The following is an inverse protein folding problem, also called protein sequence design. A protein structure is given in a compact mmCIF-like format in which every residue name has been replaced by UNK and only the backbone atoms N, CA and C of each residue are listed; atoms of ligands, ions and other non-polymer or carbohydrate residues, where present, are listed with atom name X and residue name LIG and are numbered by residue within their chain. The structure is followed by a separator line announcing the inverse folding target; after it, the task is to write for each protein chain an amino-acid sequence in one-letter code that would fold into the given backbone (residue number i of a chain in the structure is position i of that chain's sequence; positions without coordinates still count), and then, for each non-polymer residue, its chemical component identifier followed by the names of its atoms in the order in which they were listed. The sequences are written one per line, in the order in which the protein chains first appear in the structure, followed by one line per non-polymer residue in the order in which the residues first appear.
data_IF_887866235641
#
_entry.id   IF_887866235641
#
_cell.length_a   1.000
_cell.length_b   1.000
_cell.length_c   1.000
_cell.angle_alpha   90.00
_cell.angle_beta   90.00
_cell.angle_gamma   90.00
#
_symmetry.space_group_name_H-M   'P 1'
#
loop_
_entity.id
_entity.type
_entity.pdbx_description
1 polymer ?
#
# COMPACT_ATOMS: atom_id res chain seq x y z
N UNK A 1 9.52 -6.51 -20.13
CA UNK A 1 8.39 -5.58 -20.64
C UNK A 1 8.91 -4.40 -21.20
N UNK A 2 7.95 -3.38 -21.21
CA UNK A 2 8.31 -1.60 -21.26
C UNK A 2 6.88 -1.57 -19.65
N UNK A 3 6.81 -0.67 -18.95
CA UNK A 3 6.54 -0.62 -17.50
C UNK A 3 6.24 0.51 -17.53
N UNK A 4 5.13 1.30 -17.86
CA UNK A 4 5.00 2.62 -16.63
C UNK A 4 4.67 2.68 -15.61
N UNK A 5 4.95 3.32 -14.57
CA UNK A 5 4.74 3.34 -13.34
C UNK A 5 4.37 4.84 -12.68
N UNK A 6 3.05 4.83 -12.14
CA UNK A 6 2.04 6.05 -11.48
C UNK A 6 3.31 5.96 -10.08
N UNK A 7 3.44 6.72 -9.42
CA UNK A 7 3.51 6.65 -8.16
C UNK A 7 5.41 6.28 -7.65
N UNK A 8 6.03 6.41 -8.77
CA UNK A 8 7.52 6.00 -9.13
C UNK A 8 8.28 7.07 -7.92
N UNK A 9 8.28 7.81 -7.13
CA UNK A 9 9.02 8.11 -6.61
C UNK A 9 8.47 8.56 -5.16
N UNK A 10 7.90 7.27 -4.97
CA UNK A 10 7.03 7.04 -3.76
C UNK A 10 7.66 6.41 -2.77
N UNK A 11 7.33 5.68 -1.56
CA UNK A 11 8.17 4.30 -0.23
C UNK A 11 8.51 3.51 -1.14
N UNK A 12 7.39 3.23 -1.79
CA UNK A 12 7.21 1.75 -2.76
C UNK A 12 8.05 1.71 -4.23
N UNK A 13 8.10 3.26 -4.59
CA UNK A 13 8.32 3.48 -5.70
C UNK A 13 9.52 3.40 -6.25
N UNK A 14 10.24 3.96 -5.57
CA UNK A 14 12.04 3.51 -5.29
C UNK A 14 12.33 2.39 -5.55
N UNK A 15 11.90 1.19 -4.47
CA UNK A 15 12.46 0.16 -4.65
C UNK A 15 11.79 -0.59 -5.73
N UNK A 16 10.79 -0.48 -6.45
CA UNK A 16 10.01 -0.78 -7.47
C UNK A 16 10.64 -0.71 -8.55
N UNK A 17 11.28 0.76 -8.75
CA UNK A 17 11.50 0.77 -10.55
C UNK A 17 13.54 -0.03 -10.59
N UNK A 18 14.02 -0.57 -9.19
CA UNK A 18 15.02 -0.84 -8.65
C UNK A 18 14.72 -2.47 -9.31
N UNK A 19 14.07 -3.12 -8.41
CA UNK A 19 13.59 -4.03 -8.93
C UNK A 19 13.30 -4.47 -10.59
N UNK A 20 12.15 -3.73 -11.09
CA UNK A 20 12.06 -4.03 -12.36
C UNK A 20 13.35 -3.78 -13.55
N UNK A 21 14.12 -3.18 -13.31
CA UNK A 21 14.89 -2.37 -13.79
C UNK A 21 16.10 -4.03 -13.93
N UNK A 22 16.10 -4.52 -12.53
CA UNK A 22 17.11 -5.62 -12.13
C UNK A 22 16.39 -6.43 -13.18
N UNK A 23 15.62 -7.05 -13.39
CA UNK A 23 14.69 -8.40 -13.77
C UNK A 23 14.86 -7.50 -15.45
N UNK A 24 15.02 -6.84 -16.16
CA UNK A 24 15.50 -6.56 -17.66
C UNK A 24 14.26 -5.78 -18.30
N UNK A 25 13.38 -5.11 -17.48
CA UNK A 25 12.32 -4.40 -17.78
C UNK A 25 12.86 -2.84 -18.18
N UNK A 26 12.11 -2.31 -18.90
CA UNK A 26 12.26 -1.07 -19.28
C UNK A 26 11.24 -0.50 -18.53
N UNK A 27 11.62 1.02 -17.82
CA UNK A 27 11.17 1.53 -17.11
C UNK A 27 10.14 3.10 -17.14
N UNK A 28 9.53 3.54 -17.19
CA UNK A 28 8.63 5.14 -17.34
C UNK A 28 8.47 4.77 -16.37
N UNK A 29 9.18 5.71 -15.51
CA UNK A 29 8.28 6.70 -13.64
C UNK A 29 7.73 7.74 -14.50
N UNK A 30 6.29 8.22 -13.13
CA UNK A 30 5.62 9.53 -13.84
C UNK A 30 5.83 10.02 -12.40
N UNK A 31 6.31 10.77 -12.29
CA UNK A 31 6.08 12.22 -11.13
C UNK A 31 5.72 13.49 -11.38
N UNK A 32 5.54 14.25 -10.87
CA UNK A 32 4.86 15.54 -10.81
C UNK A 32 6.07 16.52 -11.03
N UNK A 33 7.36 16.42 -10.72
CA UNK A 33 8.39 17.75 -10.37
C UNK A 33 9.59 17.07 -10.80
N UNK A 34 10.56 17.79 -11.32
CA UNK A 34 11.86 17.84 -12.00
C UNK A 34 12.96 16.71 -10.94
N UNK A 35 12.93 17.21 -9.48
CA UNK A 35 13.56 16.72 -9.06
C UNK A 35 13.65 15.48 -8.95
N UNK A 36 12.44 15.24 -8.60
CA UNK A 36 11.88 13.85 -8.29
C UNK A 36 12.54 12.62 -10.09
N UNK A 37 12.06 13.63 -10.61
CA UNK A 37 12.70 12.88 -12.31
C UNK A 37 13.78 12.63 -12.50
N UNK A 38 14.96 13.46 -12.19
CA UNK A 38 16.15 13.26 -12.22
C UNK A 38 16.90 12.07 -11.33
N UNK A 39 16.10 11.71 -10.47
CA UNK A 39 16.28 10.67 -9.65
C UNK A 39 16.11 9.49 -10.25
N UNK A 40 14.23 9.55 -10.74
CA UNK A 40 14.31 8.04 -11.57
C UNK A 40 15.50 8.04 -12.99
N UNK A 41 15.99 9.25 -13.64
CA UNK A 41 16.88 9.14 -14.47
C UNK A 41 18.38 8.48 -13.94
N UNK A 42 18.81 8.83 -12.70
CA UNK A 42 19.78 8.51 -11.97
C UNK A 42 19.80 7.14 -11.48
N UNK A 43 18.44 6.24 -11.26
CA UNK A 43 18.08 4.90 -11.64
C UNK A 43 18.43 3.98 -12.59
N UNK A 44 18.20 4.79 -13.70
CA UNK A 44 18.00 4.34 -15.32
C UNK A 44 17.12 4.13 -15.58
N UNK A 45 15.76 4.48 -14.78
CA UNK A 45 14.43 4.91 -15.11
C UNK A 45 14.19 5.97 -16.61
N UNK A 46 13.55 6.09 -17.21
CA UNK A 46 12.59 7.02 -18.02
C UNK A 46 12.13 7.74 -16.86
N UNK A 47 11.91 9.23 -17.12
CA UNK A 47 11.08 10.05 -16.75
C UNK A 47 9.88 10.72 -16.93
N UNK A 48 8.59 10.74 -16.97
CA UNK A 48 7.84 11.48 -17.27
C UNK A 48 6.61 12.21 -16.13
N UNK A 49 6.91 13.87 -16.52
CA UNK A 49 6.59 14.38 -15.70
C UNK A 49 5.46 15.12 -16.44
N UNK A 50 3.95 14.70 -15.16
CA UNK A 50 2.56 14.98 -15.55
C UNK A 50 2.12 15.17 -14.47
N UNK A 51 0.67 15.54 -14.71
CA UNK A 51 -0.33 15.62 -13.87
C UNK A 51 -1.20 14.43 -14.21
N UNK A 52 -1.75 13.83 -13.54
CA UNK A 52 -2.83 12.17 -13.18
C UNK A 52 -4.21 12.74 -13.74
N UNK A 53 -4.01 14.04 -13.20
CA UNK A 53 -6.06 14.74 -13.54
C UNK A 53 -5.48 15.36 -15.17
N UNK A 54 -4.62 15.48 -15.57
CA UNK A 54 -5.15 16.04 -16.77
C UNK A 54 -5.35 14.28 -17.88
N UNK A 55 -5.90 13.95 -17.83
CA UNK A 55 -6.60 12.88 -18.65
C UNK A 55 -5.74 12.95 -20.45
N UNK A 56 -5.93 13.82 -20.83
CA UNK A 56 -5.17 14.15 -22.48
C UNK A 56 -3.51 13.48 -22.42
N UNK A 57 -2.43 14.64 -21.41
CA UNK A 57 -1.33 14.14 -21.17
C UNK A 57 -1.07 12.84 -20.61
N UNK A 58 -2.16 12.08 -19.89
CA UNK A 58 -1.70 10.79 -19.22
C UNK A 58 -2.05 9.82 -20.96
N UNK A 59 -2.31 10.02 -21.55
CA UNK A 59 -3.04 9.18 -22.90
C UNK A 59 -1.93 8.83 -23.61
N UNK A 60 -1.63 10.78 -23.60
CA UNK A 60 -0.15 10.91 -24.52
C UNK A 60 1.11 10.34 -24.32
N UNK A 61 1.20 10.15 -22.59
CA UNK A 61 2.39 9.68 -22.26
C UNK A 61 2.70 8.24 -22.53
N UNK A 62 1.27 7.17 -21.83
CA UNK A 62 1.44 6.12 -22.20
C UNK A 62 1.23 5.73 -23.66
N UNK A 63 0.52 6.38 -24.47
CA UNK A 63 0.87 5.98 -26.34
C UNK A 63 2.50 6.71 -26.35
N UNK A 64 3.31 7.64 -26.06
CA UNK A 64 4.71 7.58 -26.10
C UNK A 64 5.42 6.28 -25.68
N UNK A 65 5.37 6.45 -24.53
CA UNK A 65 5.63 5.02 -23.32
C UNK A 65 5.58 3.72 -24.40
N UNK A 66 4.33 3.16 -25.42
CA UNK A 66 4.30 2.15 -25.58
C UNK A 66 4.35 1.01 -24.68
N UNK A 67 3.62 1.58 -23.52
CA UNK A 67 3.59 0.88 -22.49
C UNK A 67 2.79 -0.70 -22.28
N UNK A 68 3.56 -1.83 -22.00
CA UNK A 68 2.65 -3.52 -22.28
C UNK A 68 1.93 -3.29 -20.99
N UNK A 69 2.92 -3.06 -19.54
CA UNK A 69 2.19 -3.01 -18.51
C UNK A 69 2.33 -1.87 -17.36
N UNK A 70 1.29 -1.46 -16.48
CA UNK A 70 0.87 -0.42 -16.32
C UNK A 70 0.84 -0.63 -15.02
N UNK A 71 1.66 0.02 -13.34
CA UNK A 71 1.61 0.54 -12.39
C UNK A 71 1.09 1.65 -11.74
N UNK A 72 0.09 1.18 -10.82
CA UNK A 72 -0.70 1.97 -10.00
C UNK A 72 -0.33 2.49 -8.79
N UNK A 73 0.66 3.16 -8.46
CA UNK A 73 1.04 2.72 -6.64
C UNK A 73 0.89 4.69 -6.01
N UNK A 74 -0.11 5.14 -6.92
CA UNK A 74 -0.91 6.69 -7.03
C UNK A 74 -1.40 6.50 -5.54
N UNK A 75 -0.76 7.37 -4.34
CA UNK A 75 -1.01 8.06 -2.88
C UNK A 75 -1.17 9.34 -2.89
N UNK A 76 -1.46 10.16 -1.54
CA UNK A 76 -1.75 11.26 -1.38
C UNK A 76 -1.66 11.11 0.34
N UNK A 77 -0.60 10.50 0.73
CA UNK A 77 -0.50 10.48 1.94
C UNK A 77 -0.04 11.61 2.65
N UNK A 78 -0.26 11.59 4.19
CA UNK A 78 0.50 13.26 5.01
C UNK A 78 2.25 12.16 5.40
N UNK A 79 3.03 13.23 5.67
CA UNK A 79 3.88 13.12 6.58
C UNK A 79 3.81 12.15 7.75
N UNK A 80 2.49 13.29 8.46
CA UNK A 80 2.09 12.91 9.69
C UNK A 80 1.11 12.26 9.87
N UNK A 81 0.80 11.12 10.58
CA UNK A 81 -0.45 10.40 10.59
C UNK A 81 -1.75 11.03 11.14
N UNK A 82 -1.58 11.94 12.52
CA UNK A 82 -2.29 12.67 12.65
C UNK A 82 -2.82 13.76 11.60
N UNK A 83 -2.61 13.84 10.19
CA UNK A 83 -3.28 14.43 9.32
C UNK A 83 -4.01 13.26 8.59
N UNK A 84 -3.82 12.60 8.42
CA UNK A 84 -4.75 11.64 7.82
C UNK A 84 -5.90 12.15 7.16
N UNK A 85 -6.44 12.56 8.19
CA UNK A 85 -8.13 13.14 8.47
C UNK A 85 -8.26 14.32 6.77
N UNK A 86 -7.45 15.11 6.98
CA UNK A 86 -7.30 15.99 6.06
C UNK A 86 -7.08 15.58 4.68
N UNK A 87 -6.17 14.18 4.57
CA UNK A 87 -5.57 14.01 3.34
C UNK A 87 -6.82 12.93 2.82
N UNK A 88 -7.33 12.24 3.42
CA UNK A 88 -8.38 11.34 2.75
C UNK A 88 -9.47 11.92 1.60
N UNK A 89 -9.84 12.98 1.67
CA UNK A 89 -10.88 13.33 0.55
C UNK A 89 -9.49 13.77 -0.54
N UNK A 90 -8.32 14.11 -0.86
CA UNK A 90 -7.24 14.34 -1.80
C UNK A 90 -6.83 12.94 -2.34
N UNK A 91 -6.55 12.13 -1.20
CA UNK A 91 -6.31 10.75 -1.88
C UNK A 91 -7.04 9.42 -2.02
N UNK A 92 -8.35 10.10 -1.88
CA UNK A 92 -9.64 9.38 -2.62
C UNK A 92 -9.58 9.99 -4.15
N UNK A 93 -9.77 11.33 -4.35
CA UNK A 93 -9.81 12.11 -5.37
C UNK A 93 -8.26 11.23 -6.31
N UNK A 94 -7.75 11.58 -6.02
CA UNK A 94 -6.14 10.71 -6.59
C UNK A 94 -6.25 9.53 -7.41
N UNK A 95 -6.77 8.35 -6.42
CA UNK A 95 -7.49 7.22 -6.48
C UNK A 95 -8.16 6.84 -7.72
N UNK A 96 -9.43 7.65 -7.23
CA UNK A 96 -10.53 7.14 -8.35
C UNK A 96 -10.57 8.19 -9.37
N UNK A 97 -10.07 9.67 -9.68
CA UNK A 97 -10.25 9.92 -10.90
C UNK A 97 -8.76 10.13 -11.54
N UNK A 98 -7.92 10.06 -10.99
CA UNK A 98 -5.99 9.88 -11.37
C UNK A 98 -5.95 8.87 -11.96
N UNK A 99 -6.02 7.45 -11.31
CA UNK A 99 -6.10 5.96 -11.26
C UNK A 99 -6.80 6.18 -12.46
N UNK A 100 -8.30 6.61 -12.44
CA UNK A 100 -9.40 6.16 -13.67
C UNK A 100 -8.88 6.72 -15.16
N UNK A 101 -8.29 8.34 -15.12
CA UNK A 101 -7.18 8.26 -16.40
C UNK A 101 -6.31 7.30 -16.90
N UNK A 102 -5.40 7.69 -15.74
CA UNK A 102 -4.27 5.91 -16.07
C UNK A 102 -5.18 4.50 -16.56
N UNK A 103 -6.10 3.65 -16.10
CA UNK A 103 -6.40 2.84 -16.53
C UNK A 103 -7.19 3.15 -17.60
N UNK A 104 -7.78 3.81 -17.84
CA UNK A 104 -9.07 4.52 -19.05
C UNK A 104 -7.59 4.56 -20.37
N UNK A 105 -6.36 5.24 -20.00
CA UNK A 105 -5.44 5.00 -20.85
C UNK A 105 -4.61 4.42 -21.54
N UNK A 106 -3.94 3.51 -19.93
CA UNK A 106 -3.68 1.98 -20.38
C UNK A 106 -4.33 0.87 -21.33
N UNK A 107 -6.26 1.21 -21.31
CA UNK A 107 -6.70 0.39 -22.60
C UNK A 107 -6.16 1.09 -23.73
N UNK A 108 -6.38 1.98 -24.05
CA UNK A 108 -6.31 3.18 -24.91
C UNK A 108 -5.22 2.76 -25.95
N UNK A 109 -4.19 2.82 -25.26
CA UNK A 109 -3.09 2.24 -25.74
C UNK A 109 -2.91 1.34 -25.86
N UNK A 110 -3.45 -0.02 -25.87
CA UNK A 110 -3.28 -1.18 -25.56
C UNK A 110 -2.19 -1.97 -24.82
N UNK A 111 -2.36 -1.26 -23.71
CA UNK A 111 -1.57 -2.10 -22.33
C UNK A 111 -2.10 -3.37 -22.01
N UNK A 112 -1.19 -4.39 -22.38
CA UNK A 112 -1.90 -5.90 -21.84
C UNK A 112 -1.85 -5.82 -20.30
N UNK A 113 -1.62 -5.37 -19.16
CA UNK A 113 -1.26 -5.17 -17.67
C UNK A 113 -1.45 -4.61 -17.22
N UNK A 114 -2.28 -3.82 -16.15
CA UNK A 114 -2.57 -3.10 -15.15
C UNK A 114 -2.86 -4.04 -13.73
N UNK A 115 -1.60 -3.40 -12.95
CA UNK A 115 -1.49 -3.62 -11.58
C UNK A 115 -1.93 -2.09 -10.95
N UNK A 116 -2.78 -2.66 -9.41
CA UNK A 116 -3.23 -1.33 -8.79
C UNK A 116 -3.16 -1.60 -7.28
N UNK A 117 -3.00 -0.86 -6.77
CA UNK A 117 -2.30 -0.48 -5.23
C UNK A 117 -4.10 -0.84 -4.75
N UNK A 118 -3.91 -1.69 -3.47
CA UNK A 118 -5.33 -1.64 -3.01
C UNK A 118 -5.04 -2.37 -1.32
N UNK A 119 -5.93 -2.30 -0.25
CA UNK A 119 -5.33 -2.38 0.97
C UNK A 119 -5.34 -3.51 1.97
N UNK A 120 -4.53 -4.23 2.40
CA UNK A 120 -4.60 -5.78 2.90
C UNK A 120 -4.91 -5.36 4.47
N UNK A 121 -5.26 -4.58 4.75
CA UNK A 121 -5.04 -4.28 6.53
C UNK A 121 -6.92 -4.25 6.67
N UNK A 122 -7.44 -3.21 5.69
CA UNK A 122 -9.14 -3.33 6.44
C UNK A 122 -10.26 -4.44 5.49
N UNK A 123 -9.72 -5.47 5.55
CA UNK A 123 -10.44 -6.73 5.49
C UNK A 123 -11.05 -7.41 6.49
N UNK A 124 -11.84 -7.94 6.51
CA UNK A 124 -13.34 -8.84 7.06
C UNK A 124 -13.19 -9.99 6.97
N UNK A 125 -12.56 -10.75 8.44
CA UNK A 125 -12.58 -12.28 8.07
C UNK A 125 -13.73 -12.82 9.80
N UNK A 126 -13.72 -14.30 9.83
CA UNK A 126 -14.10 -14.53 10.58
C UNK A 126 -13.28 -14.50 11.88
N UNK A 127 -13.76 -14.54 13.07
CA UNK A 127 -12.84 -14.39 14.76
C UNK A 127 -11.89 -15.32 14.44
N UNK A 128 -10.47 -14.85 14.46
CA UNK A 128 -9.54 -15.62 14.73
C UNK A 128 -8.81 -16.43 13.15
N UNK A 129 -9.30 -15.83 12.12
CA UNK A 129 -9.01 -16.11 10.98
C UNK A 129 -8.20 -15.02 9.95
N UNK A 130 -6.94 -15.32 9.70
CA UNK A 130 -6.72 -14.42 8.87
C UNK A 130 -7.06 -14.38 7.52
N UNK A 131 -7.60 -12.74 7.23
CA UNK A 131 -8.33 -13.17 5.94
C UNK A 131 -7.93 -13.03 4.28
N UNK A 132 -8.24 -13.81 3.62
CA UNK A 132 -7.81 -14.07 2.44
C UNK A 132 -8.20 -13.26 1.55
N UNK A 133 -7.76 -13.64 0.22
CA UNK A 133 -8.25 -12.54 -0.96
C UNK A 133 -9.43 -12.83 -1.33
N UNK A 134 -10.61 -13.42 -1.30
CA UNK A 134 -11.92 -13.32 -1.08
C UNK A 134 -12.46 -13.12 0.21
N UNK A 135 -11.60 -12.64 1.07
CA UNK A 135 -13.02 -11.67 2.20
C UNK A 135 -12.79 -10.67 2.11
N UNK A 136 -13.88 -10.06 1.93
CA UNK A 136 -14.27 -8.71 1.17
C UNK A 136 -13.76 -7.26 2.22
N UNK A 137 -13.32 -6.30 1.94
CA UNK A 137 -13.02 -5.50 2.72
C UNK A 137 -14.23 -4.25 3.55
N UNK A 138 -13.90 -4.24 4.57
CA UNK A 138 -14.89 -3.99 5.67
C UNK A 138 -15.26 -2.43 5.44
N UNK A 139 -15.97 -2.55 4.64
CA UNK A 139 -17.06 -1.14 4.45
C UNK A 139 -17.68 -0.83 5.87
N UNK A 140 -18.52 -1.63 6.82
CA UNK A 140 -19.24 -1.18 8.05
C UNK A 140 -17.98 -1.31 9.56
N UNK A 141 -17.12 -0.87 8.60
CA UNK A 141 -16.13 -0.22 10.13
C UNK A 141 -16.05 0.98 10.75
N UNK A 142 -15.25 1.47 11.77
CA UNK A 142 -15.20 3.24 11.81
C UNK A 142 -15.27 3.78 10.66
N UNK A 143 -15.57 4.81 10.92
CA UNK A 143 -15.97 6.15 9.49
C UNK A 143 -14.97 5.90 8.81
N UNK A 144 -13.63 6.14 9.11
CA UNK A 144 -12.68 6.30 8.32
C UNK A 144 -12.15 5.22 7.78
N UNK A 145 -11.93 4.16 8.23
CA UNK A 145 -11.96 2.96 7.82
C UNK A 145 -12.67 2.28 6.97
N UNK A 146 -14.30 2.67 7.16
CA UNK A 146 -14.91 2.21 5.90
C UNK A 146 -15.53 3.07 4.58
N UNK A 147 -15.09 4.64 5.12
CA UNK A 147 -14.31 5.33 3.88
C UNK A 147 -13.03 4.78 2.76
N UNK A 148 -12.21 4.44 3.42
CA UNK A 148 -10.94 4.06 2.84
C UNK A 148 -11.83 2.26 2.27
N UNK A 149 -12.29 1.83 3.02
CA UNK A 149 -12.84 0.28 2.54
C UNK A 149 -13.95 0.33 1.23
N UNK A 150 -14.50 1.64 1.06
CA UNK A 150 -15.40 1.89 -0.02
C UNK A 150 -14.65 2.02 -1.34
N UNK A 151 -13.77 3.24 -1.20
CA UNK A 151 -12.69 3.61 -2.01
C UNK A 151 -12.07 2.18 -2.86
N UNK A 152 -11.12 1.13 -1.81
CA UNK A 152 -10.70 -0.03 -2.48
C UNK A 152 -11.69 -1.25 -3.03
N UNK A 153 -13.02 -1.36 -2.68
CA UNK A 153 -13.80 -1.65 -3.01
C UNK A 153 -14.31 -1.21 -4.41
N UNK A 154 -14.59 -0.22 -4.70
CA UNK A 154 -14.81 0.87 -5.88
C UNK A 154 -13.50 0.68 -6.87
N UNK A 155 -12.45 0.65 -6.84
CA UNK A 155 -11.36 0.43 -7.70
C UNK A 155 -11.00 -0.81 -7.54
N UNK A 156 -11.22 -2.23 -6.55
CA UNK A 156 -11.31 -2.94 -7.44
C UNK A 156 -12.10 -4.01 -8.57
N UNK A 157 -13.69 -3.50 -7.85
CA UNK A 157 -14.92 -3.24 -9.25
C UNK A 157 -14.55 -2.64 -10.52
N UNK A 158 -13.96 -1.29 -10.27
CA UNK A 158 -13.67 -0.40 -12.20
C UNK A 158 -12.51 -1.98 -12.57
N UNK A 159 -11.84 -2.17 -12.13
CA UNK A 159 -10.32 -2.92 -12.35
C UNK A 159 -11.08 -3.91 -13.33
N UNK A 160 -11.74 -5.28 -12.17
CA UNK A 160 -12.00 -6.33 -12.57
C UNK A 160 -13.27 -6.46 -13.53
N UNK A 161 -14.69 -4.86 -13.46
CA UNK A 161 -15.30 -4.89 -14.18
C UNK A 161 -15.05 -4.34 -15.70
N UNK A 162 -14.11 -4.47 -16.21
CA UNK A 162 -13.09 -4.23 -17.23
C UNK A 162 -12.41 -5.63 -18.09
N UNK A 163 -13.09 -6.12 -18.96
CA UNK A 163 -12.28 -7.33 -19.86
C UNK A 163 -11.01 -6.68 -20.82
N UNK A 164 -11.22 -5.59 -21.05
CA UNK A 164 -10.02 -5.07 -22.20
C UNK A 164 -8.71 -4.67 -21.58
N UNK A 165 -8.21 -4.98 -20.30
CA UNK A 165 -7.13 -5.59 -19.71
C UNK A 165 -7.08 -6.22 -18.68
N UNK A 166 -5.60 -7.02 -18.28
CA UNK A 166 -5.39 -7.68 -17.46
C UNK A 166 -5.67 -7.20 -16.13
N UNK A 167 -5.95 -7.57 -15.03
CA UNK A 167 -5.98 -6.63 -14.17
C UNK A 167 -5.24 -7.29 -12.84
N UNK A 168 -4.81 -6.53 -12.12
CA UNK A 168 -4.20 -7.29 -10.87
C UNK A 168 -4.15 -6.43 -9.79
N UNK A 169 -4.95 -6.43 -8.49
CA UNK A 169 -5.36 -5.94 -7.60
C UNK A 169 -4.22 -6.20 -6.30
N UNK A 170 -3.47 -4.99 -6.00
CA UNK A 170 -2.22 -5.76 -5.17
C UNK A 170 -2.69 -5.22 -3.39
N UNK A 171 -3.23 -6.15 -2.79
CA UNK A 171 -3.20 -5.89 -1.76
C UNK A 171 -2.60 -5.95 -0.29
N UNK A 172 -1.44 -4.68 -0.05
CA UNK A 172 -0.60 -4.47 0.73
C UNK A 172 -0.92 -4.33 2.14
N UNK A 173 0.25 -4.64 2.97
CA UNK A 173 0.20 -4.92 4.35
C UNK A 173 0.71 -3.20 4.41
N UNK A 174 0.28 -2.95 5.99
CA UNK A 174 1.19 -1.70 6.61
C UNK A 174 2.96 -1.71 5.92
N UNK A 175 3.00 -0.66 5.40
CA UNK A 175 4.61 -0.61 4.45
C UNK A 175 5.09 -0.32 5.74
N UNK A 176 6.44 -1.48 6.01
CA UNK A 176 7.77 -0.64 6.59
C UNK A 176 9.27 -0.45 5.84
N UNK A 177 10.33 -0.03 6.99
CA UNK A 177 11.54 -0.05 5.74
C UNK A 177 11.67 1.69 5.35
N UNK A 178 12.18 1.82 4.91
CA UNK A 178 13.14 3.40 4.31
C UNK A 178 11.90 3.99 3.97
N UNK A 179 11.44 5.18 4.07
CA UNK A 179 10.41 6.62 3.67
C UNK A 179 8.84 5.95 4.00
N UNK A 180 8.80 4.81 5.04
CA UNK A 180 7.52 5.08 5.66
C UNK A 180 7.14 5.20 7.03
N UNK A 181 6.63 5.33 7.64
CA UNK A 181 5.77 5.68 8.70
C UNK A 181 6.20 4.90 10.17
N UNK A 182 6.94 3.58 9.76
CA UNK A 182 7.40 2.38 10.31
C UNK A 182 8.92 2.27 10.52
N UNK A 183 9.82 3.25 10.04
CA UNK A 183 11.24 4.00 10.07
C UNK A 183 11.68 4.29 10.96
N UNK A 184 12.81 3.96 11.63
CA UNK A 184 13.28 4.76 12.67
C UNK A 184 13.41 6.16 12.16
N UNK A 185 13.04 7.43 12.83
CA UNK A 185 12.65 9.19 13.16
C UNK A 185 11.37 8.95 12.15
N UNK A 186 10.96 8.32 11.62
CA UNK A 186 9.50 8.54 10.63
C UNK A 186 8.50 8.70 11.77
N UNK A 187 6.91 8.69 11.31
CA UNK A 187 6.10 9.41 12.09
C UNK A 187 5.45 8.35 13.50
N UNK A 188 5.28 6.99 12.28
CA UNK A 188 4.86 5.90 13.70
C UNK A 188 5.65 5.56 14.56
N UNK A 189 7.22 5.50 13.97
CA UNK A 189 8.24 5.33 15.33
C UNK A 189 8.33 6.52 16.01
N UNK A 190 8.38 7.26 15.78
CA UNK A 190 7.85 8.87 16.43
C UNK A 190 7.41 8.89 17.57
N UNK A 191 6.02 8.88 17.05
CA UNK A 191 4.96 8.38 18.41
C UNK A 191 5.45 7.67 19.18
N UNK A 192 5.85 6.10 18.75
CA UNK A 192 6.48 5.23 19.68
C UNK A 192 7.47 5.57 20.82
N UNK A 193 8.84 6.29 20.12
CA UNK A 193 8.97 6.93 20.79
C UNK A 193 8.88 7.51 22.16
N UNK A 194 8.04 8.56 21.94
CA UNK A 194 7.33 9.87 22.80
C UNK A 194 6.01 8.70 23.45
N UNK A 195 6.13 7.59 23.50
CA UNK A 195 4.97 6.97 24.05
C UNK A 195 3.57 7.65 23.82
N UNK A 196 3.07 8.15 22.42
CA UNK A 196 2.18 8.64 22.24
C UNK A 196 0.99 7.54 21.55
N UNK A 197 1.35 6.16 21.42
CA UNK A 197 0.99 5.51 20.73
C UNK A 197 1.09 4.14 21.61
N UNK A 198 0.17 3.86 22.31
CA UNK A 198 -0.80 2.97 23.46
C UNK A 198 -1.22 1.72 22.93
N UNK A 199 -0.92 0.96 23.53
CA UNK A 199 -1.39 -0.20 23.57
C UNK A 199 -3.26 -0.22 24.15
N UNK A 200 -4.10 -0.17 22.95
CA UNK A 200 -5.64 0.15 23.41
C UNK A 200 -6.10 -0.85 24.08
N UNK A 201 -7.12 -1.45 24.77
CA UNK A 201 -7.62 -2.17 24.97
C UNK A 201 -6.98 -3.70 25.27
N UNK A 202 -6.99 -4.45 25.19
CA UNK A 202 -6.57 -5.99 24.84
C UNK A 202 -5.44 -5.43 24.05
N UNK A 203 -5.51 -5.01 22.94
CA UNK A 203 -4.90 -4.97 21.60
C UNK A 203 -4.80 -6.48 20.37
N UNK A 204 -6.24 -6.34 20.53
CA UNK A 204 -6.44 -7.83 19.93
C UNK A 204 -6.64 -7.61 18.58
N UNK A 205 -6.17 -6.49 17.75
CA UNK A 205 -6.39 -6.02 16.39
C UNK A 205 -5.24 -6.77 15.48
N UNK A 206 -4.98 -7.62 14.70
CA UNK A 206 -4.27 -8.11 14.29
C UNK A 206 -3.91 -7.25 12.50
N UNK A 207 -2.42 -6.92 12.93
CA UNK A 207 -2.30 -5.73 11.75
C UNK A 207 -0.66 -6.59 10.79
N UNK A 208 -0.89 -6.71 9.91
CA UNK A 208 -0.11 -7.45 9.09
C UNK A 208 0.45 -5.76 7.77
N UNK A 209 2.08 -6.44 8.38
CA UNK A 209 3.07 -5.85 7.64
C UNK A 209 3.63 -6.20 6.62
N UNK A 210 4.49 -4.99 5.69
CA UNK A 210 5.40 -5.36 4.61
C UNK A 210 6.24 -4.73 4.27
N UNK A 211 7.79 -5.40 4.26
CA UNK A 211 8.66 -4.19 3.99
C UNK A 211 8.62 -3.89 2.47
N UNK A 212 8.84 -2.63 2.45
CA UNK A 212 8.63 -1.96 0.52
C UNK A 212 9.64 -2.55 -0.10
N UNK A 213 11.10 -3.18 0.25
CA UNK A 213 11.63 -4.10 -0.95
C UNK A 213 11.10 -4.96 -1.50
N UNK A 214 10.58 -6.16 -0.22
CA UNK A 214 9.50 -7.08 -0.64
C UNK A 214 8.08 -7.17 -1.30
N UNK A 215 7.42 -6.01 -0.90
CA UNK A 215 6.05 -5.26 -1.71
C UNK A 215 6.50 -5.20 -3.64
N UNK A 216 8.42 -4.71 -3.21
CA UNK A 216 8.18 -4.02 -4.83
C UNK A 216 8.36 -5.31 -5.28
N UNK A 217 9.21 -6.71 -4.96
CA UNK A 217 9.77 -7.84 -5.62
C UNK A 217 8.47 -9.01 -5.57
N UNK A 218 7.05 -8.77 -5.03
CA UNK A 218 5.78 -9.55 -5.17
C UNK A 218 4.89 -8.31 -6.15
N UNK A 219 5.53 -7.30 -6.40
CA UNK A 219 4.47 -6.39 -7.20
C UNK A 219 5.50 -6.82 -8.60
N UNK A 220 6.80 -6.95 -8.81
CA UNK A 220 7.07 -7.09 -10.43
C UNK A 220 6.82 -8.87 -10.04
N UNK A 221 6.78 -10.02 -9.44
CA UNK A 221 6.27 -10.95 -10.28
C UNK A 221 4.61 -10.54 -10.43
N UNK A 222 3.77 -10.13 -10.03
CA UNK A 222 2.35 -9.88 -9.95
C UNK A 222 2.48 -9.59 -11.66
N UNK A 223 3.58 -8.86 -12.17
CA UNK A 223 3.09 -8.94 -13.78
C UNK A 223 3.32 -9.91 -14.79
N UNK A 224 3.71 -10.88 -14.34
CA UNK A 224 3.27 -12.05 -14.89
C UNK A 224 2.28 -13.09 -14.57
N UNK A 225 1.81 -13.07 -13.19
CA UNK A 225 0.53 -13.61 -12.53
C UNK A 225 -0.60 -13.74 -13.13
N UNK A 226 -1.17 -14.48 -12.78
CA UNK A 226 -2.90 -14.63 -13.51
C UNK A 226 -3.94 -13.31 -12.76
N UNK A 227 -4.39 -12.88 -13.70
CA UNK A 227 -5.64 -11.80 -13.17
C UNK A 227 -6.27 -11.86 -11.67
N UNK A 228 -5.93 -10.86 -11.20
CA UNK A 228 -7.14 -11.13 -9.43
C UNK A 228 -6.42 -10.59 -8.83
N UNK A 229 -7.02 -10.73 -7.30
CA UNK A 229 -6.04 -9.96 -6.23
C UNK A 229 -5.00 -10.67 -5.22
N UNK A 230 -4.27 -10.10 -5.07
CA UNK A 230 -3.09 -10.58 -4.25
C UNK A 230 -3.14 -9.79 -2.98
N UNK A 231 -3.18 -10.53 -1.69
CA UNK A 231 -2.18 -10.20 -0.35
C UNK A 231 -1.09 -9.97 -0.42
N UNK A 232 -0.06 -8.98 -0.37
CA UNK A 232 1.35 -8.78 -0.21
C UNK A 232 1.30 -7.97 0.72
N UNK A 233 1.69 -9.00 2.01
CA UNK A 233 1.70 -9.07 3.57
C UNK A 233 3.41 -9.95 4.06
N UNK A 234 3.62 -10.06 4.88
CA UNK A 234 4.67 -10.90 5.25
C UNK A 234 4.46 -11.89 6.46
N UNK A 235 5.01 -12.55 6.84
CA UNK A 235 4.69 -14.10 7.37
C UNK A 235 4.33 -13.86 9.08
N UNK A 236 4.01 -12.54 9.57
CA UNK A 236 4.07 -12.28 10.91
C UNK A 236 3.01 -11.30 11.29
N UNK A 237 1.55 -11.74 10.66
CA UNK A 237 0.37 -10.90 11.02
C UNK A 237 0.17 -10.93 12.71
N UNK A 238 0.33 -9.81 13.81
CA UNK A 238 0.11 -9.59 15.30
C UNK A 238 -0.66 -8.78 15.76
N UNK A 239 -1.19 -9.21 16.83
CA UNK A 239 -1.96 -8.11 17.41
C UNK A 239 -1.27 -7.45 17.86
N UNK A 240 -1.82 -6.10 18.08
CA UNK A 240 -1.57 -4.47 18.67
C UNK A 240 -0.75 -5.17 19.88
N UNK A 241 -0.89 -5.93 20.77
CA UNK A 241 -0.46 -5.71 21.95
C UNK A 241 1.15 -6.60 22.05
N UNK A 242 0.96 -7.21 20.70
CA UNK A 242 2.22 -7.97 20.52
C UNK A 242 3.20 -7.68 19.48
N UNK A 243 3.31 -6.85 18.54
CA UNK A 243 3.86 -6.20 18.03
C UNK A 243 4.49 -4.70 18.19
N UNK A 244 3.48 -3.94 18.62
CA UNK A 244 3.91 -2.37 19.28
C UNK A 244 4.57 -2.32 20.38
N UNK A 245 4.74 -3.20 21.31
CA UNK A 245 5.92 -3.64 22.54
C UNK A 245 7.16 -3.95 22.09
N UNK A 246 7.22 -4.82 21.01
CA UNK A 246 8.37 -5.27 20.00
C UNK A 246 9.05 -4.35 19.05
N UNK A 247 8.00 -3.57 19.00
CA UNK A 247 8.53 -2.37 18.02
C UNK A 247 9.24 -1.45 18.86
N UNK A 248 8.59 -1.30 19.88
CA UNK A 248 8.78 -0.03 20.99
C UNK A 248 10.41 -0.60 21.50
N UNK A 249 10.58 -1.80 21.83
CA UNK A 249 11.98 -2.62 22.11
C UNK A 249 12.91 -2.26 20.90
N UNK A 250 12.92 -2.92 19.72
CA UNK A 250 13.28 -2.50 18.58
C UNK A 250 13.92 -0.76 18.22
N UNK A 251 13.32 -0.17 18.61
CA UNK A 251 13.52 1.22 18.29
C UNK A 251 14.70 1.95 19.50
N UNK A 252 14.51 0.86 20.74
CA UNK A 252 15.36 1.47 22.34
C UNK A 252 14.05 2.66 22.68
N UNK A 253 13.01 2.54 22.80
CA UNK A 253 11.86 3.44 23.32
C UNK A 253 11.48 2.62 24.74
N UNK A 254 10.57 3.44 25.43
CA UNK A 254 9.84 2.80 26.24
C UNK A 254 8.96 1.83 25.85
N UNK A 255 8.33 0.78 26.97
CA UNK A 255 7.02 0.43 27.01
C UNK A 255 6.08 0.79 26.25
N UNK A 256 5.21 0.72 25.69
CA UNK A 256 3.97 1.61 25.18
C UNK A 256 2.97 1.63 26.32
N UNK A 257 2.34 2.35 26.58
CA UNK A 257 1.26 2.65 27.83
C UNK A 257 -0.07 1.89 27.43
N UNK A 258 -0.73 1.19 28.01
CA UNK A 258 -2.00 1.09 28.55
C UNK A 258 -3.06 1.81 28.71
N UNK A 259 -3.87 1.99 27.58
CA UNK A 259 -5.49 2.55 27.96
C UNK A 259 -6.01 1.75 27.16
N UNK A 260 -7.68 2.26 27.96
CA UNK A 260 -9.36 1.50 27.20
C UNK A 260 -9.67 2.44 26.08
N UNK A 261 -10.50 1.64 25.77
CA UNK A 261 -10.95 1.83 24.18
C UNK A 261 -11.52 3.48 24.63
N UNK A 262 -12.29 3.55 25.54
CA UNK A 262 -12.93 4.95 25.70
C UNK A 262 -11.99 5.80 25.51
N UNK A 263 -10.65 5.68 26.54
CA UNK A 263 -10.15 6.88 26.67
C UNK A 263 -8.81 7.04 24.78
N UNK A 264 -9.02 5.89 24.15
CA UNK A 264 -8.46 5.82 23.07
C UNK A 264 -9.47 6.68 21.67
N UNK A 265 -10.35 6.41 22.22
CA UNK A 265 -12.16 7.14 21.31
C UNK A 265 -11.78 8.25 21.48
N UNK A 266 -11.59 8.51 23.21
CA UNK A 266 -11.71 10.29 23.28
C UNK A 266 -10.19 11.34 22.72
N UNK A 267 -8.98 10.38 22.95
CA UNK A 267 -7.88 11.01 22.46
C UNK A 267 -7.51 11.16 20.56
N UNK A 268 -8.06 9.71 20.12
CA UNK A 268 -7.63 9.06 18.59
C UNK A 268 -9.04 9.50 17.84
N UNK A 269 -10.23 9.03 18.27
CA UNK A 269 -11.15 8.63 17.69
C UNK A 269 -11.73 7.21 17.29
N UNK A 270 -12.38 6.91 16.36
CA UNK A 270 -12.76 5.37 16.25
C UNK A 270 -12.07 4.72 15.37
N UNK A 271 -11.54 5.23 14.72
CA UNK A 271 -10.84 4.59 13.31
C UNK A 271 -8.92 3.95 14.42
N UNK A 272 -8.87 4.77 15.67
CA UNK A 272 -7.83 4.29 16.51
C UNK A 272 -8.20 2.94 17.39
N UNK A 273 -9.60 2.80 17.79
CA UNK A 273 -10.02 1.89 18.29
C UNK A 273 -9.74 0.88 17.67
N UNK A 274 -10.80 1.10 16.06
CA UNK A 274 -10.67 -0.52 15.02
C UNK A 274 -9.47 -0.49 14.96
N UNK A 275 -8.56 0.07 14.69
CA UNK A 275 -7.32 -0.55 14.33
C UNK A 275 -6.56 -1.03 15.53
N UNK A 276 -6.43 -0.70 16.72
CA UNK A 276 -5.91 -1.51 17.86
C UNK A 276 -6.58 -2.60 18.14
N UNK A 277 -7.72 -3.24 18.14
CA UNK A 277 -8.80 -4.30 18.68
C UNK A 277 -9.55 -4.80 17.59
N UNK A 278 -9.90 -4.33 16.36
CA UNK A 278 -10.68 -5.05 15.35
C UNK A 278 -10.01 -5.40 14.13
N UNK A 279 -9.29 -5.38 13.64
CA UNK A 279 -8.09 -5.81 12.47
C UNK A 279 -8.08 -7.42 12.41
N UNK A 280 -8.26 -7.95 11.13
CA UNK A 280 -8.29 -9.26 11.16
C UNK A 280 -6.89 -10.16 10.44
N UNK A 281 -6.04 -9.33 10.09
CA UNK A 281 -4.93 -9.58 9.76
C UNK A 281 -5.54 -10.06 8.15
N UNK A 282 -4.01 -10.61 7.52
CA UNK A 282 -3.83 -10.71 6.15
C UNK A 282 -3.12 -12.09 6.02
N UNK A 283 -3.61 -13.14 5.07
CA UNK A 283 -2.64 -14.26 4.39
C UNK A 283 -1.65 -13.90 3.76
N UNK A 284 -1.05 -14.48 3.25
CA UNK A 284 -0.15 -14.19 2.27
C UNK A 284 -0.18 -15.61 1.12
N UNK A 285 -0.68 -16.58 1.28
CA UNK A 285 -0.61 -18.38 1.54
C UNK A 285 -1.23 -17.81 -0.77
N UNK A 286 -1.72 -17.37 -0.82
CA UNK A 286 -1.85 -17.37 -2.27
C UNK A 286 -0.81 -16.70 -3.21
N UNK A 287 -0.02 -15.49 -2.52
CA UNK A 287 1.18 -14.69 -3.21
C UNK A 287 1.84 -15.64 -3.56
N UNK A 288 2.71 -16.14 -1.94
CA UNK A 288 3.74 -17.34 -2.11
C UNK A 288 3.58 -18.36 -3.09
N UNK A 289 2.43 -18.85 -2.78
CA UNK A 289 2.09 -20.16 -3.65
C UNK A 289 2.31 -19.95 -5.55
N UNK A 290 1.56 -18.72 -5.75
CA UNK A 290 1.47 -18.22 -6.78
C UNK A 290 2.71 -17.41 -7.82
N UNK A 291 3.01 -16.85 -6.88
CA UNK A 291 3.98 -15.56 -7.42
C UNK A 291 5.65 -16.11 -6.89
N UNK A 292 5.58 -16.99 -6.48
CA UNK A 292 6.90 -17.71 -5.70
C UNK A 292 7.35 -16.52 -5.30
N UNK A 293 6.92 -15.70 -4.00
CA UNK A 293 7.18 -14.92 -3.60
C UNK A 293 7.21 -15.17 -1.89
N UNK A 294 8.19 -14.79 -1.63
CA UNK A 294 8.75 -15.10 -0.12
C UNK A 294 8.91 -13.71 0.38
N UNK A 295 8.54 -13.15 1.62
CA UNK A 295 8.43 -12.30 1.89
C UNK A 295 9.37 -12.31 3.17
N UNK A 296 10.84 -11.21 3.58
CA UNK A 296 11.19 -11.28 4.98
C UNK A 296 10.31 -11.58 6.15
N UNK A 297 10.60 -12.33 7.23
CA UNK A 297 9.61 -12.38 8.74
C UNK A 297 9.75 -10.16 9.31
N UNK A 298 8.93 -10.31 9.67
CA UNK A 298 8.72 -8.97 10.62
C UNK A 298 10.26 -8.24 11.45
N UNK A 299 11.02 -7.48 11.11
CA UNK A 299 12.25 -7.57 11.59
C UNK A 299 12.66 -7.03 13.14
N UNK A 300 11.32 -6.72 14.02
CA UNK A 300 10.78 -6.27 15.58
C UNK A 300 10.13 -7.60 16.14
N UNK A 301 9.59 -8.37 15.34
CA UNK A 301 9.50 -9.57 15.87
C UNK A 301 10.75 -10.08 16.64
N UNK A 302 11.63 -10.40 15.87
CA UNK A 302 12.87 -10.83 16.14
C UNK A 302 13.74 -10.84 16.91
N UNK A 303 13.40 -9.46 17.31
CA UNK A 303 14.45 -8.57 17.92
C UNK A 303 14.49 -9.31 19.99
#
# INVERSE_FOLDING_TARGET
MRVFVAGASGAIGEPLIAELLKRGHSVVGMTTNEARARNLERQGAEACILNVFDAEAVEAALSKASAEGVIDELTSLPKELRDMPKYAAADRKLRIEGGGNLLRAAIACGARRYLQQSSGFFLKSAKATLADESSPLDVNASPGVSASAQTYTELEARLFGCNAIEGVSLRYGFFYGPKTWYYPGEAAANMVTKQQNPVVGNGEGVSSFVHVEDAAVGTVAALSAEPGVYNLVDDDPSPQAVWLPAFARFLGAPEPLHISEAEAREMAGEDAVYCATQLSGASNAKAKRLLGWNPRRLVWLKA
#
